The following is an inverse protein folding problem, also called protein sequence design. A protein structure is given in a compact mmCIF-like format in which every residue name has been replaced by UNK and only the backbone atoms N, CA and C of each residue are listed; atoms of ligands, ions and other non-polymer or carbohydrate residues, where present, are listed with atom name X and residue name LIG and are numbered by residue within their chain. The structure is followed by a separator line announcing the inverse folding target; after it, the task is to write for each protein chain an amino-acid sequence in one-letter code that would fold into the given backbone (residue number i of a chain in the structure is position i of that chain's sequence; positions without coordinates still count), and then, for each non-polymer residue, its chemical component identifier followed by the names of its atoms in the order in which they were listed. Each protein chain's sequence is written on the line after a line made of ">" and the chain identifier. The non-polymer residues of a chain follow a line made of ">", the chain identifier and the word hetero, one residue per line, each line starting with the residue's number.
data_IF_147722570059
#
_entry.id   IF_147722570059
#
_cell.length_a   1.000
_cell.length_b   1.000
_cell.length_c   1.000
_cell.angle_alpha   90.00
_cell.angle_beta   90.00
_cell.angle_gamma   90.00
#
_symmetry.space_group_name_H-M   'P 1'
#
loop_
_entity.id
_entity.type
_entity.pdbx_description
1 polymer ?
#
# COMPACT_ATOMS: atom_id res chain seq x y z
N UNK A 1 -9.62 -9.89 -7.77
CA UNK A 1 -9.62 -8.35 -7.66
C UNK A 1 -8.49 -7.87 -7.47
N UNK A 2 -8.55 -6.42 -8.24
CA UNK A 2 -7.21 -5.89 -8.62
C UNK A 2 -6.25 -5.11 -7.70
N UNK A 3 -4.58 -4.89 -7.36
CA UNK A 3 -4.51 -4.34 -6.21
C UNK A 3 -5.49 -2.72 -6.53
N UNK A 4 -5.30 -2.50 -7.54
CA UNK A 4 -6.20 -0.74 -7.47
C UNK A 4 -6.94 -1.03 -7.08
N UNK A 5 -8.38 -1.77 -7.59
CA UNK A 5 -9.68 -1.91 -6.92
C UNK A 5 -9.84 -2.31 -5.29
N UNK A 6 -9.11 -3.10 -5.14
CA UNK A 6 -9.04 -3.12 -3.28
C UNK A 6 -8.57 -2.14 -2.67
N UNK A 7 -7.37 -1.97 -2.94
CA UNK A 7 -6.86 -0.36 -2.42
C UNK A 7 -8.26 1.09 -2.43
N UNK A 8 -9.00 0.88 -3.72
CA UNK A 8 -9.76 1.71 -3.71
C UNK A 8 -10.88 1.64 -2.89
N UNK A 9 -11.45 0.27 -2.68
CA UNK A 9 -12.56 0.01 -1.56
C UNK A 9 -12.12 0.38 0.01
N UNK A 10 -10.63 0.11 -0.02
CA UNK A 10 -9.92 0.45 1.38
C UNK A 10 -10.25 2.16 1.68
N UNK A 11 -10.11 2.92 1.03
CA UNK A 11 -10.29 4.52 0.90
C UNK A 11 -11.30 4.53 0.58
N UNK A 12 -13.02 3.85 0.63
CA UNK A 12 -13.95 4.02 0.33
C UNK A 12 -14.52 4.44 -1.31
N UNK A 13 -13.87 4.02 -2.00
CA UNK A 13 -14.32 4.94 -3.69
C UNK A 13 -14.73 3.33 -4.10
N UNK A 14 -16.00 3.17 -3.85
CA UNK A 14 -17.01 2.49 -5.00
C UNK A 14 -17.56 2.83 -5.92
N UNK A 15 -17.37 2.43 -7.02
CA UNK A 15 -18.22 2.80 -8.36
C UNK A 15 -17.12 3.64 -9.20
N UNK A 16 -17.42 3.75 -10.27
CA UNK A 16 -16.84 4.51 -11.39
C UNK A 16 -16.72 5.67 -11.56
N UNK A 17 -17.42 6.59 -10.42
CA UNK A 17 -17.61 7.80 -10.14
C UNK A 17 -15.95 8.22 -9.80
N UNK A 18 -14.87 7.38 -9.44
CA UNK A 18 -13.19 7.42 -8.68
C UNK A 18 -12.70 7.24 -9.89
N UNK A 19 -13.20 6.83 -10.93
CA UNK A 19 -12.16 6.33 -11.90
C UNK A 19 -11.16 7.29 -12.12
N UNK A 20 -11.40 8.64 -12.09
CA UNK A 20 -10.74 9.65 -12.58
C UNK A 20 -9.57 9.87 -11.56
N UNK A 21 -8.93 9.12 -10.42
CA UNK A 21 -8.14 9.20 -9.49
C UNK A 21 -7.05 8.17 -9.52
N UNK A 22 -7.57 7.23 -10.40
CA UNK A 22 -6.80 5.75 -10.61
C UNK A 22 -5.20 6.10 -10.87
N UNK A 23 -4.94 6.87 -11.85
CA UNK A 23 -3.31 7.50 -11.80
C UNK A 23 -2.87 7.88 -10.57
N UNK A 24 -3.55 8.65 -9.97
CA UNK A 24 -2.67 9.09 -8.81
C UNK A 24 -3.07 8.19 -8.05
N UNK A 25 -4.02 7.51 -7.22
CA UNK A 25 -3.57 6.45 -6.56
C UNK A 25 -2.80 5.33 -7.00
N UNK A 26 -2.91 4.95 -8.54
CA UNK A 26 -1.43 4.03 -9.05
C UNK A 26 -0.50 4.83 -8.12
N UNK A 27 0.15 5.97 -8.35
CA UNK A 27 1.21 6.82 -7.95
C UNK A 27 1.35 6.38 -6.79
N UNK A 28 0.50 6.69 -5.66
CA UNK A 28 0.79 6.64 -4.15
C UNK A 28 1.06 5.25 -4.21
N UNK A 29 0.39 3.90 -4.62
CA UNK A 29 0.38 2.90 -4.82
C UNK A 29 2.09 2.75 -4.51
N UNK A 30 2.29 2.80 -6.12
CA UNK A 30 3.87 2.72 -6.68
C UNK A 30 5.51 3.74 -5.78
N UNK A 31 4.94 4.63 -4.73
CA UNK A 31 5.61 5.19 -4.15
C UNK A 31 5.79 3.83 -2.95
N UNK A 32 4.58 3.26 -2.32
CA UNK A 32 4.69 2.51 -0.82
C UNK A 32 5.53 0.80 -1.68
N UNK A 33 5.29 0.34 -2.53
CA UNK A 33 5.71 -0.75 -3.39
C UNK A 33 7.21 -0.29 -3.60
N UNK A 34 7.70 1.09 -3.79
CA UNK A 34 8.86 1.41 -3.74
C UNK A 34 10.04 1.49 -2.74
N UNK A 35 9.13 1.84 -1.33
CA UNK A 35 9.52 1.91 -0.20
C UNK A 35 9.79 0.71 0.73
N UNK A 36 8.60 -0.23 0.40
CA UNK A 36 8.92 -1.67 0.71
C UNK A 36 10.35 -2.51 -0.17
N UNK A 37 10.20 -2.41 -1.36
CA UNK A 37 11.96 -2.43 -1.91
C UNK A 37 12.78 -2.15 -1.17
N UNK A 38 12.84 -1.03 -0.93
CA UNK A 38 13.97 -0.24 -0.16
C UNK A 38 14.77 -0.51 0.92
N UNK A 39 13.25 -0.91 2.03
CA UNK A 39 13.51 -1.44 3.08
C UNK A 39 13.86 -3.13 3.38
N UNK A 40 13.32 -3.73 2.23
CA UNK A 40 13.89 -5.08 1.42
C UNK A 40 12.52 -6.24 2.24
N UNK A 41 11.38 -5.42 2.37
CA UNK A 41 10.18 -6.39 2.30
C UNK A 41 9.59 -7.32 0.61
N UNK A 42 10.24 -6.78 0.03
CA UNK A 42 10.33 -7.09 -1.46
C UNK A 42 11.59 -7.55 -2.13
N UNK A 43 11.94 -8.23 -2.88
CA UNK A 43 13.44 -9.03 -3.36
C UNK A 43 13.34 -7.67 -4.80
N UNK A 44 12.05 -7.55 -5.20
CA UNK A 44 12.46 -6.23 -6.52
C UNK A 44 11.49 -5.34 -6.64
N UNK A 45 12.09 -4.33 -7.15
CA UNK A 45 11.08 -3.17 -7.40
C UNK A 45 9.76 -3.56 -8.48
N UNK A 46 8.43 -3.29 -7.94
CA UNK A 46 7.23 -3.94 -8.72
C UNK A 46 6.95 -2.81 -9.35
N UNK A 47 6.79 -2.92 -10.47
CA UNK A 47 6.08 -1.39 -10.79
C UNK A 47 4.06 -1.73 -10.70
N UNK A 48 3.58 -1.56 -10.55
CA UNK A 48 1.64 -1.36 -10.31
C UNK A 48 0.99 -0.91 -11.40
N UNK A 49 -0.08 -1.47 -12.14
CA UNK A 49 -0.54 -0.85 -13.16
C UNK A 49 -2.35 -1.02 -12.53
N UNK A 50 -3.25 -0.58 -13.65
CA UNK A 50 -4.27 -0.60 -12.94
C UNK A 50 -5.02 -2.43 -13.09
N UNK A 51 -4.03 -3.53 -13.98
CA UNK A 51 -4.23 -4.29 -14.01
C UNK A 51 -3.64 -5.50 -13.12
N UNK A 52 -2.80 -4.96 -12.51
CA UNK A 52 -1.71 -5.73 -11.36
C UNK A 52 -2.42 -6.07 -10.63
N UNK A 53 -1.76 -7.21 -10.37
CA UNK A 53 -3.04 -8.34 -8.90
C UNK A 53 -1.61 -8.93 -8.00
N UNK A 54 -2.66 -8.94 -6.63
CA UNK A 54 -1.84 -9.42 -5.37
C UNK A 54 -0.91 -9.97 -5.39
N UNK A 55 -1.21 -10.83 -6.38
CA UNK A 55 -0.23 -12.50 -6.48
C UNK A 55 1.53 -12.08 -6.99
N UNK A 56 1.12 -10.92 -8.04
CA UNK A 56 2.50 -10.54 -8.56
C UNK A 56 3.50 -9.56 -8.17
N UNK A 57 3.02 -9.17 -6.45
CA UNK A 57 3.97 -8.66 -5.44
C UNK A 57 4.06 -10.13 -4.01
N UNK A 58 2.92 -10.44 -3.91
CA UNK A 58 3.19 -10.99 -2.57
C UNK A 58 3.94 -12.43 -2.53
N UNK A 59 4.16 -13.25 -3.74
CA UNK A 59 4.89 -13.85 -4.02
C UNK A 59 6.46 -13.76 -3.77
N UNK A 60 6.71 -12.67 -3.69
CA UNK A 60 8.16 -12.35 -3.36
C UNK A 60 8.28 -12.60 -1.69
N UNK A 61 7.53 -12.05 -0.87
CA UNK A 61 7.31 -12.45 0.07
C UNK A 61 6.15 -13.00 1.25
N UNK A 62 5.50 -14.62 0.82
CA UNK A 62 4.42 -14.43 1.29
C UNK A 62 4.17 -15.27 2.45
N UNK A 63 5.08 -15.17 3.55
CA UNK A 63 4.95 -14.59 4.93
C UNK A 63 4.59 -13.51 5.74
N UNK A 64 4.43 -12.53 4.89
CA UNK A 64 3.98 -11.50 5.44
C UNK A 64 2.86 -10.44 4.37
N UNK A 65 2.30 -11.47 3.88
CA UNK A 65 1.85 -11.05 2.86
C UNK A 65 0.27 -9.86 3.18
N UNK A 66 -0.08 -10.17 4.45
CA UNK A 66 -1.32 -9.64 4.60
C UNK A 66 -0.45 -8.04 5.48
N UNK A 67 0.38 -8.28 6.06
CA UNK A 67 1.08 -6.69 6.58
C UNK A 67 1.11 -6.06 5.15
N UNK A 68 1.86 -6.81 4.11
CA UNK A 68 2.30 -5.78 2.71
C UNK A 68 1.35 -5.09 2.29
N UNK A 69 -0.38 -5.86 2.42
CA UNK A 69 -1.59 -5.58 2.12
C UNK A 69 -1.83 -4.46 2.81
N UNK A 70 -1.45 -4.28 4.14
CA UNK A 70 -2.24 -3.63 5.23
C UNK A 70 -1.08 -1.93 4.84
N UNK A 71 0.03 -2.52 4.60
CA UNK A 71 1.11 -1.70 4.77
C UNK A 71 0.12 -0.68 3.36
N UNK A 72 0.77 -1.21 2.25
CA UNK A 72 0.20 -0.48 0.77
C UNK A 72 -1.26 0.44 1.13
N UNK A 73 -2.02 -0.15 1.53
CA UNK A 73 -3.54 0.18 1.93
C UNK A 73 -3.38 1.83 2.80
N UNK A 74 -2.75 1.53 4.41
CA UNK A 74 -2.51 2.53 5.03
C UNK A 74 -1.40 3.82 4.61
N UNK A 75 -0.38 3.25 3.54
CA UNK A 75 0.63 4.37 2.90
C UNK A 75 -0.26 4.97 2.13
N UNK A 76 -0.98 4.25 1.12
CA UNK A 76 -1.51 5.07 0.16
C UNK A 76 -2.90 5.95 0.88
N UNK A 77 -3.14 5.73 1.99
CA UNK A 77 -4.49 6.74 2.10
C UNK A 77 -3.83 7.80 2.52
N UNK A 78 -2.48 7.22 3.57
CA UNK A 78 -1.52 9.04 3.84
C UNK A 78 -1.23 9.85 2.57
N UNK A 79 -0.88 9.17 2.00
CA UNK A 79 -0.39 9.81 0.69
C UNK A 79 -1.33 10.50 -0.21
N UNK A 80 -2.23 9.65 -0.37
CA UNK A 80 -3.33 10.30 -1.62
C UNK A 80 -4.65 11.23 -0.84
N UNK A 81 -5.02 10.42 0.51
CA UNK A 81 -6.42 10.65 0.76
C UNK A 81 -6.04 11.08 2.76
N UNK A 82 -5.34 12.02 3.35
CA UNK A 82 -4.89 11.33 4.47
C UNK A 82 -6.19 12.02 5.46
N UNK A 83 -6.75 11.19 6.44
CA UNK A 83 -7.10 11.68 7.43
C UNK A 83 -7.42 12.71 7.93
N UNK A 84 -8.14 13.53 7.88
CA UNK A 84 -8.68 14.94 8.83
C UNK A 84 -8.72 15.14 9.73
N UNK A 85 -8.85 13.68 10.43
CA UNK A 85 -8.79 14.26 12.14
C UNK A 85 -7.56 13.77 12.30
N UNK A 86 -6.75 14.40 13.57
CA UNK A 86 -5.57 14.79 13.83
C UNK A 86 -5.11 12.97 14.42
N UNK A 87 -5.90 12.60 15.46
CA UNK A 87 -6.00 11.44 15.86
C UNK A 87 -5.80 10.50 15.01
N UNK A 88 -6.39 10.11 14.22
CA UNK A 88 -6.73 8.98 12.94
C UNK A 88 -5.60 9.19 12.20
N UNK A 89 -5.02 10.24 11.77
CA UNK A 89 -4.25 10.26 11.22
C UNK A 89 -2.90 9.79 12.08
N UNK A 90 -2.69 10.77 13.21
CA UNK A 90 -1.60 9.95 14.02
C UNK A 90 -1.48 8.06 14.31
N UNK A 91 -2.75 7.53 14.79
CA UNK A 91 -2.83 6.58 14.49
C UNK A 91 -2.54 5.54 13.30
N UNK A 92 -3.02 6.14 12.07
CA UNK A 92 -2.10 5.82 10.47
C UNK A 92 -0.81 6.19 10.62
N UNK A 93 0.02 6.94 11.06
CA UNK A 93 1.28 6.97 11.40
C UNK A 93 2.38 6.57 11.74
N UNK A 94 1.68 6.23 13.04
CA UNK A 94 2.35 4.72 13.86
C UNK A 94 2.26 3.22 13.91
N UNK A 95 0.95 3.34 13.25
CA UNK A 95 1.17 2.09 12.16
C UNK A 95 1.94 1.35 11.23
N UNK A 96 1.77 2.57 10.28
CA UNK A 96 2.90 2.74 9.27
C UNK A 96 4.13 2.33 9.44
N UNK A 97 4.55 2.91 10.66
CA UNK A 97 6.00 3.29 11.10
C UNK A 97 6.45 1.52 11.30
N UNK A 98 4.88 0.70 12.69
CA UNK A 98 5.31 -0.10 12.93
C UNK A 98 5.53 -0.76 12.03
N UNK A 99 4.82 -0.84 11.05
CA UNK A 99 4.98 -1.92 9.46
C UNK A 99 6.40 -1.99 9.05
N UNK A 100 6.16 -1.04 8.94
CA UNK A 100 7.98 -0.38 8.33
C UNK A 100 8.99 -0.94 8.89
N UNK A 101 9.10 -0.53 10.46
CA UNK A 101 9.93 -1.28 11.33
C UNK A 101 10.36 -2.74 11.26
N UNK A 102 8.75 -3.85 11.51
CA UNK A 102 8.46 -5.43 11.44
C UNK A 102 9.01 -5.43 9.89
N UNK A 103 9.55 -5.32 9.19
CA UNK A 103 9.14 -5.78 7.55
C UNK A 103 10.40 -5.60 7.69
N UNK A 104 11.19 -4.49 8.18
CA UNK A 104 12.70 -4.51 8.27
C UNK A 104 13.52 -5.17 8.78
N UNK A 105 12.87 -5.05 10.21
CA UNK A 105 13.51 -6.12 10.79
C UNK A 105 13.64 -7.49 10.73
N UNK A 106 12.48 -7.77 9.89
CA UNK A 106 12.70 -9.46 9.63
C UNK A 106 13.54 -10.06 8.87
N UNK A 107 13.81 -9.05 8.05
CA UNK A 107 15.19 -9.07 7.08
C UNK A 107 16.62 -9.62 7.12
N UNK A 108 17.14 -9.14 8.27
CA UNK A 108 18.11 -9.28 9.04
C UNK A 108 18.62 -10.71 9.62
#
# INVERSE_FOLDING_TARGET
>A
MTILQEVKNSLGYYGDEYDSFDSDILRSINTSTLILFRIGALKQQIIVTNSSEWSDILASNPSYSEMIKDYICQKTRILFDPPQQSNTYKAYEESIKELEWTLQEDRK
#
